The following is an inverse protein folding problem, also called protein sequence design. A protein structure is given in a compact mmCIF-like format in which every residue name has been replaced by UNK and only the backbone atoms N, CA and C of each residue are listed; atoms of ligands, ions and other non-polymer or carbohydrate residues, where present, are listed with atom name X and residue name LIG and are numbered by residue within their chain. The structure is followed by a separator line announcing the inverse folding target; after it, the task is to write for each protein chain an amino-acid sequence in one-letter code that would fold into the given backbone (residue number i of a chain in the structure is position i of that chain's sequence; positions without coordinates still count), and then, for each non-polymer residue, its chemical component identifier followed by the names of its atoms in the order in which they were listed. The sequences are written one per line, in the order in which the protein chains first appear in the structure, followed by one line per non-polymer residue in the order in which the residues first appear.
data_IF_089274846754
#
_entry.id   IF_089274846754
#
_cell.length_a   1.000
_cell.length_b   1.000
_cell.length_c   1.000
_cell.angle_alpha   90.00
_cell.angle_beta   90.00
_cell.angle_gamma   90.00
#
_symmetry.space_group_name_H-M   'P 1'
#
loop_
_entity.id
_entity.type
_entity.pdbx_description
1 polymer ?
#
# COMPACT_ATOMS: atom_id res chain seq x y z
N UNK A 1 -22.55 24.09 -26.18
CA UNK A 1 -21.44 24.22 -26.05
C UNK A 1 -21.18 23.29 -24.84
N UNK A 2 -21.25 23.97 -23.88
CA UNK A 2 -20.60 23.50 -22.61
C UNK A 2 -20.76 21.78 -22.23
N UNK A 3 -21.67 21.02 -22.78
CA UNK A 3 -22.11 19.83 -22.36
C UNK A 3 -20.80 18.98 -23.58
N UNK A 4 -20.88 19.54 -24.73
CA UNK A 4 -19.67 18.84 -25.52
C UNK A 4 -18.39 18.41 -25.61
N UNK A 5 -17.63 19.84 -24.51
CA UNK A 5 -16.87 19.61 -24.04
C UNK A 5 -16.22 18.22 -22.54
N UNK A 6 -17.88 18.72 -22.19
CA UNK A 6 -17.32 17.62 -20.64
C UNK A 6 -17.91 16.23 -21.47
N UNK A 7 -18.36 15.62 -22.42
CA UNK A 7 -18.70 14.42 -22.66
C UNK A 7 -17.39 14.17 -23.77
N UNK A 8 -16.48 14.91 -24.21
CA UNK A 8 -15.00 14.79 -24.69
C UNK A 8 -14.24 14.58 -23.68
N UNK A 9 -14.02 15.17 -22.57
CA UNK A 9 -13.40 14.49 -21.17
C UNK A 9 -13.92 13.45 -21.29
N UNK A 10 -15.14 12.84 -21.16
CA UNK A 10 -15.49 11.46 -20.52
C UNK A 10 -15.14 10.25 -21.26
N UNK A 11 -15.10 10.59 -22.97
CA UNK A 11 -14.34 9.64 -23.58
C UNK A 11 -13.00 9.56 -23.58
N UNK A 12 -12.31 10.75 -23.01
CA UNK A 12 -10.61 10.24 -23.09
C UNK A 12 -10.54 9.44 -21.36
N UNK A 13 -11.39 9.66 -21.30
CA UNK A 13 -10.91 8.48 -20.04
C UNK A 13 -11.60 7.02 -20.45
N UNK A 14 -12.04 6.73 -21.20
CA UNK A 14 -12.81 5.30 -21.51
C UNK A 14 -11.29 4.54 -21.82
N UNK A 15 -10.74 4.88 -22.67
CA UNK A 15 -9.55 4.36 -23.47
C UNK A 15 -8.15 4.26 -22.71
N UNK A 16 -8.44 4.63 -21.00
CA UNK A 16 -6.95 4.44 -20.72
C UNK A 16 -6.90 3.49 -19.80
N UNK A 17 -7.61 1.80 -20.60
CA UNK A 17 -7.48 0.64 -19.43
C UNK A 17 -6.27 -0.01 -19.54
N UNK A 18 -5.58 1.09 -19.46
CA UNK A 18 -3.34 0.24 -19.39
C UNK A 18 -3.58 -0.62 -18.09
N UNK A 19 -3.82 -1.94 -18.17
CA UNK A 19 -3.00 -2.75 -17.45
C UNK A 19 -1.72 -2.78 -17.20
N UNK A 20 -1.77 -2.13 -15.35
CA UNK A 20 0.01 -2.09 -15.00
C UNK A 20 0.63 -3.54 -15.13
N UNK A 21 1.56 -3.64 -16.31
CA UNK A 21 2.51 -4.77 -16.06
C UNK A 21 3.73 -4.36 -15.55
N UNK A 22 4.31 -4.93 -14.44
CA UNK A 22 5.06 -5.17 -13.83
C UNK A 22 6.55 -6.01 -13.85
N UNK A 23 6.58 -6.20 -15.17
CA UNK A 23 7.15 -7.32 -15.75
C UNK A 23 8.77 -7.78 -14.75
N UNK A 24 8.89 -8.89 -14.63
CA UNK A 24 10.05 -8.51 -13.88
C UNK A 24 10.87 -10.32 -14.34
N UNK A 25 12.07 -10.53 -14.10
CA UNK A 25 12.54 -11.47 -14.69
C UNK A 25 12.80 -13.07 -13.67
N UNK A 26 12.27 -13.95 -14.44
CA UNK A 26 12.20 -14.95 -13.25
C UNK A 26 12.03 -16.58 -14.21
N UNK A 27 10.87 -17.51 -13.98
CA UNK A 27 11.36 -18.46 -14.31
C UNK A 27 9.93 -19.45 -13.77
N UNK A 28 9.37 -20.19 -14.55
CA UNK A 28 8.43 -21.21 -14.04
C UNK A 28 8.47 -22.13 -14.26
N UNK A 29 8.15 -23.66 -13.14
CA UNK A 29 8.56 -24.80 -13.32
C UNK A 29 7.45 -25.67 -13.51
N UNK A 30 7.39 -26.43 -15.08
CA UNK A 30 6.41 -26.70 -15.21
C UNK A 30 6.24 -28.52 -14.24
N UNK A 31 4.86 -29.15 -14.85
CA UNK A 31 4.18 -30.19 -14.05
C UNK A 31 5.85 -31.42 -14.37
N UNK A 32 6.31 -31.20 -15.24
CA UNK A 32 7.02 -32.21 -15.63
C UNK A 32 9.23 -32.15 -14.81
N UNK A 33 9.04 -30.83 -14.34
CA UNK A 33 10.08 -30.08 -13.61
C UNK A 33 11.03 -29.78 -14.71
N UNK A 34 10.49 -29.22 -15.65
CA UNK A 34 11.49 -28.44 -16.84
C UNK A 34 11.35 -26.46 -16.09
N UNK A 35 11.94 -26.20 -16.47
CA UNK A 35 12.55 -24.58 -16.21
C UNK A 35 12.08 -23.48 -17.60
N UNK A 36 11.46 -22.78 -17.69
CA UNK A 36 10.95 -22.04 -18.42
C UNK A 36 11.53 -20.54 -17.78
N UNK A 37 12.45 -19.97 -18.55
CA UNK A 37 12.97 -18.67 -17.99
C UNK A 37 12.25 -17.92 -19.02
N UNK A 38 12.14 -16.32 -18.18
CA UNK A 38 11.08 -15.25 -19.07
C UNK A 38 10.99 -14.16 -18.12
N UNK A 39 9.93 -13.74 -18.16
CA UNK A 39 9.48 -12.26 -17.79
C UNK A 39 8.15 -12.81 -16.77
N UNK A 40 7.86 -12.46 -15.81
CA UNK A 40 6.54 -12.72 -15.07
C UNK A 40 5.95 -11.43 -14.43
N UNK A 41 4.83 -11.20 -14.91
CA UNK A 41 4.24 -9.66 -14.16
C UNK A 41 3.82 -9.89 -12.77
N UNK A 42 4.17 -9.50 -11.70
CA UNK A 42 4.06 -9.47 -10.79
C UNK A 42 2.86 -8.13 -10.54
N UNK A 43 1.98 -9.20 -10.34
CA UNK A 43 0.42 -8.69 -9.85
C UNK A 43 0.34 -8.57 -8.48
N UNK A 44 -0.89 -7.69 -8.14
CA UNK A 44 -1.81 -7.93 -7.08
C UNK A 44 -1.50 -9.35 -6.32
N UNK A 45 -0.76 -9.35 -4.69
CA UNK A 45 -0.93 -10.40 -3.80
C UNK A 45 -1.76 -11.94 -3.74
N UNK A 46 -3.22 -10.83 -4.40
CA UNK A 46 -4.30 -11.59 -4.92
C UNK A 46 -4.47 -12.43 -6.19
N UNK A 47 -3.91 -11.57 -7.10
CA UNK A 47 -4.14 -12.01 -8.24
C UNK A 47 -2.80 -13.56 -8.40
N UNK A 48 -1.47 -12.88 -7.38
CA UNK A 48 -0.22 -13.87 -7.39
C UNK A 48 -0.82 -15.40 -7.15
N UNK A 49 -1.60 -15.34 -6.39
CA UNK A 49 -2.27 -16.91 -5.68
C UNK A 49 -3.09 -17.10 -6.39
N UNK A 50 -3.13 -17.03 -7.46
CA UNK A 50 -4.44 -17.17 -8.51
C UNK A 50 -3.63 -17.74 -9.92
N UNK A 51 -3.36 -17.25 -10.43
CA UNK A 51 -2.76 -16.80 -11.37
C UNK A 51 -1.02 -16.63 -11.57
N UNK A 52 0.08 -17.15 -12.77
CA UNK A 52 0.95 -16.85 -13.09
C UNK A 52 1.06 -16.10 -14.60
N UNK A 53 1.18 -14.72 -14.61
CA UNK A 53 1.23 -14.06 -16.55
C UNK A 53 2.94 -14.52 -16.51
N UNK A 54 3.42 -14.90 -17.65
CA UNK A 54 4.79 -15.40 -18.39
C UNK A 54 4.78 -14.70 -19.63
N UNK A 55 5.66 -14.42 -20.17
CA UNK A 55 6.33 -14.15 -21.55
C UNK A 55 7.59 -14.67 -21.52
N UNK A 56 7.98 -15.24 -22.74
CA UNK A 56 9.50 -15.96 -22.77
C UNK A 56 10.57 -14.42 -23.01
N UNK A 57 9.75 -13.64 -23.21
CA UNK A 57 10.65 -11.83 -23.87
C UNK A 57 10.02 -10.98 -24.07
N UNK A 58 10.28 -9.57 -24.26
CA UNK A 58 9.44 -8.44 -24.42
C UNK A 58 8.43 -8.75 -25.60
N UNK A 59 8.76 -9.56 -26.67
CA UNK A 59 7.86 -9.75 -27.99
C UNK A 59 7.06 -10.76 -28.02
N UNK A 60 7.02 -11.88 -27.26
CA UNK A 60 6.75 -13.24 -26.98
C UNK A 60 4.73 -12.70 -26.36
N UNK A 61 4.14 -13.82 -26.89
CA UNK A 61 2.85 -13.57 -26.42
C UNK A 61 2.86 -13.62 -24.86
N UNK A 62 1.70 -13.36 -24.27
CA UNK A 62 1.43 -13.70 -22.64
C UNK A 62 1.08 -14.92 -22.48
N UNK A 63 1.08 -16.07 -21.59
CA UNK A 63 1.25 -16.93 -21.05
C UNK A 63 0.26 -16.89 -19.89
N UNK A 64 -0.81 -17.02 -19.35
CA UNK A 64 -1.40 -17.57 -18.22
C UNK A 64 -1.37 -18.98 -17.84
N UNK A 65 -0.44 -19.11 -16.63
CA UNK A 65 -0.56 -20.03 -15.88
C UNK A 65 -1.36 -20.76 -14.63
N UNK A 66 -2.25 -21.45 -14.43
CA UNK A 66 -3.05 -21.30 -13.24
C UNK A 66 -2.22 -22.94 -12.63
N UNK A 67 -2.92 -22.95 -11.01
CA UNK A 67 -2.27 -23.56 -10.05
C UNK A 67 -1.80 -25.38 -10.30
N UNK A 68 -3.14 -25.64 -11.25
CA UNK A 68 -2.98 -27.08 -11.93
C UNK A 68 -2.00 -27.27 -13.28
N UNK A 69 -1.55 -26.03 -13.80
CA UNK A 69 -1.14 -26.13 -15.08
C UNK A 69 0.39 -26.26 -14.73
N UNK A 70 1.20 -25.49 -13.78
CA UNK A 70 2.50 -25.59 -13.34
C UNK A 70 3.14 -25.78 -11.77
N UNK A 71 3.68 -26.17 -11.46
CA UNK A 71 4.30 -26.85 -10.07
C UNK A 71 4.88 -25.57 -9.30
N UNK A 72 5.18 -24.02 -9.54
CA UNK A 72 5.34 -22.87 -9.19
C UNK A 72 5.64 -22.28 -10.62
N UNK A 73 6.55 -21.05 -9.39
CA UNK A 73 6.97 -19.64 -10.07
C UNK A 73 7.97 -19.09 -9.30
N UNK A 74 9.05 -18.53 -9.77
CA UNK A 74 9.87 -17.49 -9.46
C UNK A 74 10.22 -16.39 -9.89
N UNK A 75 10.14 -14.96 -8.73
CA UNK A 75 10.59 -14.17 -9.67
C UNK A 75 11.78 -13.83 -8.96
N UNK A 76 13.21 -13.65 -9.17
CA UNK A 76 14.16 -13.76 -9.42
C UNK A 76 15.02 -12.99 -8.52
N UNK A 77 14.89 -12.83 -7.48
CA UNK A 77 15.06 -12.05 -6.24
C UNK A 77 14.05 -11.51 -5.44
N UNK A 78 13.08 -12.45 -5.39
CA UNK A 78 12.09 -11.45 -4.78
C UNK A 78 11.02 -12.87 -4.49
N UNK A 79 10.83 -13.23 -4.95
CA UNK A 79 9.52 -14.27 -4.49
C UNK A 79 9.67 -15.87 -5.20
N UNK A 80 9.36 -16.63 -4.58
CA UNK A 80 8.96 -18.25 -5.16
C UNK A 80 7.74 -18.43 -4.53
N UNK A 81 6.80 -19.01 -5.98
CA UNK A 81 5.43 -19.52 -5.67
C UNK A 81 5.30 -20.95 -6.12
N UNK A 82 4.40 -21.81 -4.80
CA UNK A 82 4.63 -22.79 -4.95
C UNK A 82 2.61 -23.22 -5.06
N UNK A 83 2.51 -24.52 -6.41
CA UNK A 83 1.04 -24.90 -6.43
C UNK A 83 0.72 -25.67 -4.74
N UNK A 84 -0.03 -25.78 -4.41
CA UNK A 84 -0.22 -26.59 -3.35
C UNK A 84 -1.77 -25.84 -3.28
N UNK A 85 -2.42 -27.50 -2.85
CA UNK A 85 -3.96 -27.83 -2.20
C UNK A 85 -3.97 -26.98 -0.85
N UNK A 86 -5.07 -26.22 -0.75
CA UNK A 86 -5.37 -25.87 0.60
C UNK A 86 -6.37 -25.93 0.20
N UNK A 87 -7.28 -26.33 1.90
CA UNK A 87 -8.87 -26.89 2.24
C UNK A 87 -9.27 -28.15 0.77
N UNK A 88 -10.03 -28.45 1.01
CA UNK A 88 -10.80 -30.44 0.63
C UNK A 88 -10.11 -30.13 -1.02
N UNK A 89 -10.91 -28.81 -1.86
CA UNK A 89 -10.42 -29.09 -3.26
C UNK A 89 -9.78 -27.71 -3.80
N UNK A 90 -9.33 -26.93 -3.59
CA UNK A 90 -8.45 -25.47 -4.05
C UNK A 90 -7.53 -25.38 -3.91
N UNK A 91 -6.26 -25.42 -5.46
CA UNK A 91 -5.40 -25.48 -5.73
C UNK A 91 -5.18 -24.03 -5.82
N UNK A 92 -3.88 -23.57 -5.46
CA UNK A 92 -3.45 -22.00 -5.18
C UNK A 92 -2.04 -22.21 -5.25
N UNK A 93 -1.62 -20.90 -5.61
CA UNK A 93 -0.02 -20.69 -5.65
C UNK A 93 0.12 -20.33 -4.10
N UNK A 94 1.18 -20.93 -3.58
CA UNK A 94 1.43 -20.13 -2.23
C UNK A 94 2.94 -19.41 -1.85
N UNK A 95 3.30 -18.70 -2.11
CA UNK A 95 4.24 -17.72 -1.75
C UNK A 95 4.95 -18.52 -0.76
N UNK A 96 6.03 -18.85 -0.93
CA UNK A 96 6.90 -19.77 -0.23
C UNK A 96 7.99 -18.44 0.81
N UNK A 97 7.12 -18.17 1.94
CA UNK A 97 8.39 -17.21 3.02
C UNK A 97 9.94 -17.84 3.28
N UNK A 98 10.03 -18.85 3.71
CA UNK A 98 11.13 -19.56 4.35
C UNK A 98 11.12 -20.68 3.94
N UNK A 99 12.04 -21.34 3.40
CA UNK A 99 12.68 -22.89 2.60
C UNK A 99 13.25 -23.26 4.08
N UNK A 100 13.61 -24.99 4.41
CA UNK A 100 14.26 -25.22 5.85
C UNK A 100 13.38 -26.38 5.93
N UNK A 101 13.98 -26.98 7.48
CA UNK A 101 13.53 -27.49 7.99
C UNK A 101 12.21 -27.29 8.49
N UNK A 102 12.08 -26.18 8.60
CA UNK A 102 9.65 -25.76 8.70
C UNK A 102 9.60 -25.09 7.90
N UNK A 103 9.28 -25.01 6.83
CA UNK A 103 8.53 -24.35 5.71
C UNK A 103 7.40 -23.60 6.26
N UNK A 104 7.24 -22.31 5.78
CA UNK A 104 6.39 -21.41 6.21
C UNK A 104 6.11 -20.87 4.86
N UNK A 105 4.81 -20.66 4.53
CA UNK A 105 3.80 -20.81 3.34
C UNK A 105 2.55 -18.98 3.90
N UNK A 106 2.35 -18.35 2.51
CA UNK A 106 1.51 -17.37 2.26
C UNK A 106 0.68 -16.93 1.63
N UNK A 107 -0.44 -16.86 1.57
CA UNK A 107 -1.88 -16.36 0.79
C UNK A 107 -2.35 -15.05 1.55
N UNK A 108 -2.91 -14.54 0.55
CA UNK A 108 -3.95 -13.50 0.42
C UNK A 108 -5.09 -13.77 -0.03
N UNK A 109 -6.27 -14.84 0.82
CA UNK A 109 -7.31 -14.47 -0.24
C UNK A 109 -8.35 -13.78 0.48
N UNK A 110 -9.71 -13.41 -0.14
CA UNK A 110 -10.49 -12.74 0.58
C UNK A 110 -10.26 -11.84 1.44
N UNK A 111 -9.55 -11.23 1.17
CA UNK A 111 -8.91 -9.96 1.92
C UNK A 111 -8.19 -10.51 3.51
N UNK A 112 -8.25 -11.57 3.34
CA UNK A 112 -7.59 -12.31 4.59
C UNK A 112 -5.99 -12.31 4.16
N UNK A 113 -5.39 -12.78 5.18
CA UNK A 113 -4.00 -13.04 5.35
C UNK A 113 -3.83 -14.60 5.92
N UNK A 114 -3.49 -15.69 5.38
CA UNK A 114 -3.50 -16.93 5.70
C UNK A 114 -2.21 -17.40 5.31
N UNK A 115 -1.60 -18.04 6.72
CA UNK A 115 -0.31 -18.64 6.70
C UNK A 115 -0.23 -20.30 6.71
N UNK A 116 0.33 -20.82 6.10
CA UNK A 116 1.05 -22.65 6.52
C UNK A 116 2.39 -22.82 6.50
N UNK A 117 2.05 -24.07 7.08
CA UNK A 117 3.43 -24.38 7.87
C UNK A 117 3.87 -25.92 6.98
N UNK A 118 4.87 -26.37 6.87
CA UNK A 118 4.47 -27.66 5.97
C UNK A 118 6.48 -27.98 6.99
N UNK A 119 6.33 -29.53 7.03
CA UNK A 119 8.01 -30.13 7.39
C UNK A 119 7.72 -31.60 6.77
N UNK A 120 8.94 -31.57 6.82
CA UNK A 120 9.05 -33.01 5.50
C UNK A 120 8.19 -34.38 6.87
N UNK A 121 8.06 -34.61 7.44
CA UNK A 121 7.56 -35.26 8.25
C UNK A 121 6.08 -35.16 8.60
N UNK A 122 5.14 -33.85 8.16
CA UNK A 122 4.21 -34.10 8.48
C UNK A 122 3.37 -32.71 7.61
N UNK A 123 2.24 -32.77 7.28
CA UNK A 123 1.85 -32.53 5.78
C UNK A 123 1.92 -30.86 5.99
N UNK A 124 1.24 -30.18 4.92
CA UNK A 124 0.72 -28.81 5.01
C UNK A 124 -0.20 -28.41 5.54
N UNK A 125 0.45 -27.52 6.88
CA UNK A 125 -1.69 -27.02 7.77
C UNK A 125 -1.49 -25.37 7.61
N UNK A 126 -2.75 -24.94 8.01
CA UNK A 126 -2.77 -23.75 8.13
C UNK A 126 -2.72 -23.38 9.71
N UNK A 127 -2.48 -22.67 9.79
CA UNK A 127 -2.05 -21.53 10.91
C UNK A 127 -3.67 -20.51 11.57
N UNK A 128 -4.66 -21.67 11.55
CA UNK A 128 -5.79 -20.59 12.28
C UNK A 128 -5.83 -19.84 13.26
N UNK A 129 -5.63 -19.16 12.59
CA UNK A 129 -6.33 -17.96 14.05
C UNK A 129 -7.44 -17.26 14.00
N UNK A 130 -8.81 -17.45 15.20
CA UNK A 130 -10.02 -17.40 15.60
C UNK A 130 -10.18 -16.10 16.53
N UNK A 131 -11.04 -15.25 15.87
CA UNK A 131 -11.47 -14.46 16.98
C UNK A 131 -13.25 -14.60 16.98
N UNK A 132 -13.63 -14.96 18.07
CA UNK A 132 -15.59 -14.66 18.05
C UNK A 132 -15.97 -14.10 19.31
N UNK A 133 -16.59 -13.00 19.13
CA UNK A 133 -17.21 -12.64 20.28
C UNK A 133 -17.96 -13.54 20.65
N UNK A 134 -18.01 -13.95 21.93
CA UNK A 134 -18.90 -14.90 23.05
C UNK A 134 -19.51 -14.11 23.97
N UNK A 135 -21.06 -14.45 24.18
CA UNK A 135 -21.85 -13.74 25.16
C UNK A 135 -22.08 -15.30 26.20
N UNK A 136 -21.87 -14.64 27.63
CA UNK A 136 -22.00 -15.74 28.60
C UNK A 136 -22.56 -14.65 29.59
N UNK A 137 -23.70 -15.26 30.19
CA UNK A 137 -24.69 -13.90 31.18
C UNK A 137 -24.40 -13.38 30.79
N UNK A 138 -24.93 -12.52 29.26
CA UNK A 138 -25.61 -11.38 28.81
C UNK A 138 -24.13 -10.29 29.07
N UNK A 139 -22.92 -11.15 29.38
CA UNK A 139 -21.37 -10.39 29.06
C UNK A 139 -21.11 -11.08 27.68
N UNK A 140 -20.79 -9.92 27.04
CA UNK A 140 -20.04 -9.81 25.53
C UNK A 140 -18.21 -9.89 26.10
N UNK A 141 -17.74 -10.96 25.48
CA UNK A 141 -16.25 -10.93 25.46
C UNK A 141 -15.80 -11.80 24.06
N UNK A 142 -14.63 -11.14 23.83
CA UNK A 142 -13.29 -11.90 22.67
C UNK A 142 -12.97 -13.38 23.58
N UNK A 143 -13.22 -13.76 22.90
CA UNK A 143 -12.59 -15.34 22.50
C UNK A 143 -11.86 -15.24 21.39
N UNK A 144 -10.68 -15.43 21.82
CA UNK A 144 -9.15 -16.01 20.89
C UNK A 144 -8.97 -17.46 20.82
N UNK A 145 -8.76 -18.10 19.63
CA UNK A 145 -8.59 -19.09 19.63
C UNK A 145 -7.17 -19.52 19.64
N UNK A 146 -6.75 -20.57 20.58
CA UNK A 146 -5.17 -21.01 20.71
C UNK A 146 -4.61 -22.32 20.15
N UNK A 147 -5.70 -22.18 18.93
CA UNK A 147 -5.68 -23.53 18.00
C UNK A 147 -3.97 -23.50 16.98
N UNK A 148 -3.37 -22.44 16.81
CA UNK A 148 -2.49 -22.02 16.21
C UNK A 148 -1.42 -22.51 17.53
N UNK A 149 -1.60 -22.19 18.12
CA UNK A 149 -0.29 -22.75 19.50
C UNK A 149 -0.10 -24.06 19.59
N UNK A 150 -0.91 -24.90 19.35
CA UNK A 150 -0.60 -26.07 19.56
C UNK A 150 0.09 -26.90 18.24
N UNK A 151 -0.27 -26.12 17.18
CA UNK A 151 0.12 -26.67 15.36
C UNK A 151 1.26 -26.33 15.50
N UNK A 152 1.64 -24.93 15.76
CA UNK A 152 3.16 -24.34 16.12
C UNK A 152 3.95 -25.56 16.93
N UNK A 153 3.12 -25.89 17.87
CA UNK A 153 4.11 -26.28 18.71
C UNK A 153 4.72 -28.00 18.68
N UNK A 154 3.73 -28.47 17.60
CA UNK A 154 3.53 -30.11 17.06
C UNK A 154 4.78 -30.31 16.03
N UNK A 155 4.74 -28.88 15.40
CA UNK A 155 5.93 -28.77 13.86
C UNK A 155 7.08 -28.08 14.67
N UNK A 156 7.15 -27.94 15.60
CA UNK A 156 8.74 -27.41 16.45
C UNK A 156 9.17 -27.99 17.81
N UNK A 157 8.60 -29.24 18.24
CA UNK A 157 8.76 -30.08 19.27
C UNK A 157 10.29 -30.11 19.46
N UNK A 158 11.11 -30.40 18.81
CA UNK A 158 12.68 -30.20 18.85
C UNK A 158 13.10 -29.29 19.24
N UNK A 159 12.45 -27.96 19.11
CA UNK A 159 13.20 -26.78 20.10
C UNK A 159 12.38 -25.93 21.07
N UNK A 160 12.25 -27.24 22.59
CA UNK A 160 11.42 -26.94 23.64
C UNK A 160 11.52 -25.28 24.13
N UNK A 161 12.82 -25.38 24.39
CA UNK A 161 13.24 -23.36 24.11
C UNK A 161 12.48 -22.66 24.07
N UNK A 162 11.39 -23.09 22.68
CA UNK A 162 10.82 -21.43 21.97
C UNK A 162 9.52 -21.79 22.31
N UNK A 163 9.08 -22.69 23.37
CA UNK A 163 7.69 -22.96 23.99
C UNK A 163 6.78 -21.93 24.44
N UNK A 164 7.55 -21.09 25.35
CA UNK A 164 6.83 -19.70 25.94
C UNK A 164 7.05 -18.25 24.54
N UNK A 165 7.46 -18.52 24.04
CA UNK A 165 7.58 -17.82 22.44
C UNK A 165 6.29 -18.12 21.13
N UNK A 166 6.18 -19.55 21.77
CA UNK A 166 4.78 -20.33 20.95
C UNK A 166 3.30 -19.78 21.06
N UNK A 167 3.57 -19.51 22.70
CA UNK A 167 2.32 -19.10 23.72
C UNK A 167 2.14 -17.42 23.32
N UNK A 168 2.55 -16.87 22.67
CA UNK A 168 2.93 -15.45 22.71
C UNK A 168 2.85 -14.91 21.00
N UNK A 169 2.35 -15.87 20.71
CA UNK A 169 2.87 -16.11 18.78
C UNK A 169 1.47 -15.28 18.35
N UNK A 170 1.87 -14.43 17.90
CA UNK A 170 0.50 -13.99 16.76
C UNK A 170 0.63 -14.25 15.67
N UNK A 171 -0.76 -14.23 14.64
CA UNK A 171 -0.87 -14.82 13.42
C UNK A 171 -1.00 -14.01 12.58
N UNK A 172 0.66 -13.52 12.45
CA UNK A 172 0.80 -12.68 11.25
C UNK A 172 2.34 -12.42 10.77
N UNK A 173 2.32 -11.76 9.35
CA UNK A 173 3.61 -11.81 8.51
C UNK A 173 4.77 -11.73 9.55
N UNK A 174 5.50 -10.78 10.04
CA UNK A 174 6.42 -10.42 10.87
C UNK A 174 6.46 -11.35 12.07
N UNK A 175 5.69 -11.91 13.16
CA UNK A 175 6.11 -12.60 13.94
C UNK A 175 5.93 -14.01 13.18
N UNK A 176 5.41 -14.99 12.67
CA UNK A 176 5.36 -15.61 11.86
C UNK A 176 7.24 -16.23 11.32
N UNK A 177 6.77 -15.08 10.26
CA UNK A 177 7.96 -15.15 9.85
C UNK A 177 9.52 -15.35 10.95
N UNK A 178 9.63 -13.85 11.67
CA UNK A 178 10.52 -14.11 12.64
C UNK A 178 10.84 -15.33 13.57
N UNK A 179 9.57 -16.32 13.74
CA UNK A 179 9.47 -17.44 14.98
C UNK A 179 9.91 -18.36 14.37
N UNK A 180 9.81 -18.49 12.78
CA UNK A 180 10.38 -19.64 11.80
C UNK A 180 12.03 -19.05 12.03
N UNK A 181 12.57 -17.82 11.22
CA UNK A 181 13.61 -17.83 11.46
C UNK A 181 14.96 -17.87 12.78
N UNK A 182 13.99 -17.78 13.67
CA UNK A 182 14.34 -18.44 15.09
C UNK A 182 14.66 -19.44 15.40
N UNK A 183 14.04 -20.44 14.95
CA UNK A 183 13.31 -21.76 15.01
C UNK A 183 14.52 -22.38 14.51
N UNK A 184 14.50 -22.10 12.54
CA UNK A 184 16.07 -22.11 12.49
C UNK A 184 17.14 -22.00 12.78
N UNK A 185 17.68 -20.79 13.17
CA UNK A 185 18.65 -20.53 14.18
C UNK A 185 18.80 -21.75 15.16
N UNK A 186 18.16 -22.30 15.66
CA UNK A 186 18.37 -23.16 16.11
C UNK A 186 18.23 -24.50 16.02
N UNK A 187 17.68 -25.38 15.47
CA UNK A 187 17.57 -26.78 14.85
C UNK A 187 18.31 -26.85 13.24
N UNK A 188 19.29 -25.72 12.54
CA UNK A 188 19.84 -25.55 11.37
C UNK A 188 21.30 -26.02 11.61
N UNK A 189 22.10 -26.58 12.37
CA UNK A 189 23.54 -26.61 12.29
C UNK A 189 24.01 -26.93 11.67
N UNK A 190 23.75 -27.69 10.44
CA UNK A 190 24.57 -28.16 9.62
C UNK A 190 23.41 -28.33 8.04
N UNK A 191 23.03 -27.54 8.07
CA UNK A 191 21.42 -27.50 6.62
C UNK A 191 21.49 -26.37 6.36
N UNK A 192 21.52 -25.71 5.53
CA UNK A 192 21.25 -24.24 4.45
C UNK A 192 19.76 -23.94 4.87
N UNK A 193 19.43 -23.13 5.49
CA UNK A 193 18.00 -22.27 5.61
C UNK A 193 17.68 -21.35 4.36
N UNK A 194 17.22 -21.99 3.37
CA UNK A 194 16.75 -20.83 2.72
C UNK A 194 15.33 -19.63 3.00
N UNK A 195 16.09 -18.78 2.90
CA UNK A 195 15.15 -17.53 3.21
C UNK A 195 14.52 -16.78 1.78
N UNK A 196 13.63 -17.02 1.08
CA UNK A 196 12.65 -16.32 0.23
C UNK A 196 12.00 -14.90 0.58
N UNK A 197 12.90 -13.85 0.71
CA UNK A 197 12.45 -12.30 1.11
C UNK A 197 12.02 -11.59 -0.13
N UNK A 198 11.07 -11.60 0.25
CA UNK A 198 10.05 -10.55 -0.74
C UNK A 198 10.53 -9.21 -0.28
N UNK A 199 11.44 -8.33 -1.15
CA UNK A 199 11.97 -7.09 -1.03
C UNK A 199 10.97 -6.30 -0.61
N UNK A 200 9.87 -5.91 -1.38
CA UNK A 200 9.19 -5.28 -0.87
C UNK A 200 8.23 -4.84 0.78
N UNK A 201 8.66 -3.90 1.22
CA UNK A 201 8.35 -3.97 2.56
C UNK A 201 7.02 -3.30 2.34
N UNK A 202 6.57 -3.96 3.61
CA UNK A 202 5.19 -3.95 3.72
C UNK A 202 4.88 -2.92 4.09
N UNK A 203 5.16 -1.70 4.03
CA UNK A 203 4.73 -0.31 4.73
C UNK A 203 5.88 0.22 3.77
N UNK A 204 5.89 1.37 3.11
CA UNK A 204 7.04 2.45 2.65
C UNK A 204 6.93 3.82 2.74
N UNK A 205 7.90 4.31 3.27
CA UNK A 205 8.07 5.84 3.00
C UNK A 205 8.42 6.89 2.29
N UNK A 206 7.78 7.71 1.84
CA UNK A 206 8.52 8.73 1.34
C UNK A 206 8.58 10.36 2.11
N UNK A 207 9.69 10.95 1.84
CA UNK A 207 9.70 12.26 2.45
C UNK A 207 10.11 13.38 1.33
N UNK A 208 9.82 14.47 1.61
CA UNK A 208 10.35 15.73 0.85
C UNK A 208 9.86 16.78 1.33
N UNK A 209 11.10 18.22 0.85
CA UNK A 209 10.39 19.52 0.85
C UNK A 209 9.40 19.84 -0.59
N UNK A 210 8.92 20.84 -0.13
CA UNK A 210 7.97 21.06 -1.09
C UNK A 210 7.57 22.34 -1.11
N UNK A 211 7.34 23.16 -2.22
CA UNK A 211 6.96 24.60 -2.37
C UNK A 211 6.10 24.94 -3.09
N UNK A 212 4.99 26.19 -2.66
CA UNK A 212 3.93 26.62 -3.61
C UNK A 212 3.37 27.45 -3.37
N UNK A 213 2.20 28.25 -4.15
CA UNK A 213 1.87 29.33 -4.12
C UNK A 213 0.38 29.16 -3.71
N UNK A 214 -0.42 30.03 -2.90
CA UNK A 214 -1.38 29.56 -2.25
C UNK A 214 -2.44 30.93 -2.87
N UNK A 215 -3.66 30.91 -3.38
CA UNK A 215 -4.47 32.07 -3.39
C UNK A 215 -5.87 31.69 -2.04
N UNK A 216 -5.97 32.28 -1.12
CA UNK A 216 -7.11 31.84 -0.72
C UNK A 216 -8.01 33.39 -0.61
N UNK A 217 -9.09 33.21 -0.84
CA UNK A 217 -9.98 33.90 -1.04
C UNK A 217 -11.50 33.60 0.53
N UNK A 218 -11.80 35.07 0.46
CA UNK A 218 -12.86 34.95 1.50
C UNK A 218 -14.03 36.12 1.04
N UNK A 219 -15.26 35.90 1.27
CA UNK A 219 -16.58 36.47 1.36
C UNK A 219 -16.77 36.61 2.64
N UNK A 220 -16.82 38.40 2.66
CA UNK A 220 -17.18 39.00 3.60
C UNK A 220 -18.88 39.98 3.20
N UNK A 221 -19.82 39.76 3.19
CA UNK A 221 -20.98 40.37 2.84
C UNK A 221 -20.83 40.32 1.53
N UNK A 222 -20.87 41.24 0.45
CA UNK A 222 -20.69 41.60 -0.37
C UNK A 222 -19.53 41.69 -1.12
N UNK A 223 -18.26 41.55 -0.48
CA UNK A 223 -17.04 41.86 -0.68
C UNK A 223 -16.43 40.66 -0.87
N UNK A 224 -15.38 40.38 -2.04
CA UNK A 224 -14.61 39.16 -2.34
C UNK A 224 -13.26 39.89 -1.59
N UNK A 225 -12.31 39.02 -0.51
CA UNK A 225 -11.30 39.57 -0.51
C UNK A 225 -9.83 38.48 -1.11
N UNK A 226 -9.17 38.69 -1.30
CA UNK A 226 -8.11 37.86 -2.37
C UNK A 226 -7.17 37.90 -1.90
N UNK A 227 -5.95 36.52 -1.02
CA UNK A 227 -4.82 36.88 -0.61
C UNK A 227 -3.58 35.98 -1.69
N UNK A 228 -2.43 36.35 -1.63
CA UNK A 228 -1.76 35.31 -2.37
C UNK A 228 -0.48 35.34 -1.88
N UNK A 229 0.03 34.12 -1.21
CA UNK A 229 1.13 33.61 -0.21
C UNK A 229 2.02 32.46 -0.57
N UNK A 230 3.23 32.70 -0.49
CA UNK A 230 3.91 31.21 -0.74
C UNK A 230 3.47 30.45 0.58
N UNK A 231 3.70 29.16 -0.06
CA UNK A 231 3.71 28.13 1.46
C UNK A 231 4.92 26.96 1.02
N UNK A 232 5.36 26.88 2.41
CA UNK A 232 6.85 25.76 1.86
C UNK A 232 6.51 24.98 3.52
N UNK A 233 7.20 23.82 3.30
CA UNK A 233 7.84 22.93 4.64
C UNK A 233 7.60 21.08 4.02
N UNK A 234 7.19 20.43 4.42
CA UNK A 234 7.57 19.16 4.44
C UNK A 234 6.28 17.86 4.08
N UNK A 235 6.29 17.10 2.81
CA UNK A 235 5.03 16.23 3.06
C UNK A 235 5.89 14.67 3.46
N UNK A 236 5.29 13.85 3.61
CA UNK A 236 5.23 12.67 4.30
C UNK A 236 4.14 11.87 3.22
N UNK A 237 4.77 10.84 2.68
CA UNK A 237 4.03 9.44 1.76
C UNK A 237 4.07 8.43 2.53
N UNK A 238 2.92 7.76 2.93
CA UNK A 238 3.18 6.57 3.38
C UNK A 238 2.32 5.84 2.42
N UNK A 239 2.73 4.29 2.50
CA UNK A 239 1.97 3.44 1.14
C UNK A 239 2.74 2.12 1.65
N UNK A 240 1.65 0.95 1.27
CA UNK A 240 2.12 -0.52 1.57
C UNK A 240 2.19 -0.96 0.04
N UNK A 241 2.87 -1.38 -1.03
CA UNK A 241 3.00 -2.15 -2.10
C UNK A 241 2.17 -3.25 -2.18
N UNK A 242 2.30 -3.82 -1.18
CA UNK A 242 1.53 -5.82 -0.90
C UNK A 242 -0.02 -4.99 -1.19
N UNK A 243 -0.70 -4.15 -0.98
CA UNK A 243 -1.88 -3.64 -0.69
C UNK A 243 -2.00 -3.26 -1.99
N UNK A 244 -1.68 -1.84 -2.41
CA UNK A 244 -1.66 -0.79 -3.57
C UNK A 244 -0.90 -0.36 -3.82
N UNK A 245 -0.09 -0.57 -4.81
CA UNK A 245 1.57 0.62 -4.56
C UNK A 245 1.06 1.50 -5.75
N UNK A 246 0.03 2.14 -6.28
CA UNK A 246 -0.34 3.68 -6.91
C UNK A 246 -1.50 4.15 -5.65
N UNK A 247 -1.58 3.79 -4.26
CA UNK A 247 -2.04 4.36 -3.36
C UNK A 247 -1.58 5.02 -2.07
N UNK A 248 -1.49 6.40 -1.80
CA UNK A 248 -0.58 7.18 -1.07
C UNK A 248 -1.65 7.75 -0.13
N UNK A 249 -0.90 7.39 1.50
CA UNK A 249 -1.91 8.59 2.65
C UNK A 249 -0.69 9.31 2.83
N UNK A 250 -1.04 11.12 2.27
CA UNK A 250 0.06 12.01 2.26
C UNK A 250 -0.04 12.74 3.78
N UNK A 251 0.56 13.25 4.31
CA UNK A 251 0.70 14.27 5.25
C UNK A 251 1.60 14.94 5.23
N UNK A 252 1.54 15.92 6.47
CA UNK A 252 2.88 17.32 6.53
C UNK A 252 2.82 17.93 7.24
N UNK A 253 3.70 18.96 7.04
CA UNK A 253 3.43 20.17 7.54
C UNK A 253 3.71 21.52 6.58
N UNK A 254 2.89 22.41 6.03
CA UNK A 254 3.24 23.51 5.12
C UNK A 254 3.04 24.74 5.88
N UNK A 255 4.10 25.65 5.74
CA UNK A 255 3.55 27.09 6.37
C UNK A 255 3.63 27.77 5.38
N UNK A 256 2.92 28.84 5.34
CA UNK A 256 2.38 30.27 4.46
C UNK A 256 2.42 31.61 5.39
N UNK A 257 2.29 32.31 5.59
CA UNK A 257 2.16 33.72 6.08
C UNK A 257 0.79 34.13 5.44
N UNK A 258 0.19 34.69 5.96
CA UNK A 258 -1.01 35.61 5.30
C UNK A 258 -1.13 36.96 6.17
N UNK A 259 -1.71 37.61 5.47
CA UNK A 259 -2.36 38.63 6.22
C UNK A 259 -3.79 38.80 6.44
N UNK A 260 -3.74 38.96 8.16
CA UNK A 260 -5.08 39.32 8.34
C UNK A 260 -6.04 40.07 8.27
N UNK A 261 -7.24 40.72 7.73
CA UNK A 261 -8.08 41.58 7.31
C UNK A 261 -9.11 41.88 8.38
N UNK A 262 -8.61 42.84 9.33
CA UNK A 262 -9.68 43.32 10.38
C UNK A 262 -10.30 44.50 9.77
N UNK A 263 -11.86 43.60 9.32
CA UNK A 263 -12.72 44.37 8.69
C UNK A 263 -13.51 45.24 9.24
N UNK A 264 -13.23 45.94 10.79
CA UNK A 264 -13.74 46.89 11.81
C UNK A 264 -13.01 48.14 11.28
N UNK A 265 -11.75 48.33 10.61
CA UNK A 265 -10.91 49.11 10.36
C UNK A 265 -10.41 49.58 9.30
N UNK A 266 -10.91 48.57 7.95
CA UNK A 266 -10.43 48.58 6.43
C UNK A 266 -8.84 48.74 6.25
N UNK A 267 -7.97 47.89 7.35
CA UNK A 267 -6.30 47.63 7.51
C UNK A 267 -6.06 46.66 7.59
N UNK A 268 -5.05 46.57 6.64
CA UNK A 268 -4.35 45.32 6.90
C UNK A 268 -3.43 44.84 8.13
N UNK A 269 -4.09 44.30 9.33
CA UNK A 269 -3.33 44.52 10.47
C UNK A 269 -2.34 43.67 10.90
N UNK A 270 -2.36 42.27 10.31
CA UNK A 270 -0.47 41.58 11.26
C UNK A 270 -0.60 40.19 10.06
N UNK A 271 0.87 40.06 9.73
CA UNK A 271 0.85 39.00 9.03
C UNK A 271 1.14 37.52 10.15
N UNK A 272 0.43 37.01 10.03
CA UNK A 272 0.28 35.59 10.33
C UNK A 272 0.59 34.69 9.93
N UNK A 273 1.54 33.54 10.49
CA UNK A 273 1.91 32.59 10.28
C UNK A 273 1.31 31.51 10.67
N UNK A 274 0.92 30.82 9.25
CA UNK A 274 -0.39 29.72 9.46
C UNK A 274 0.70 27.97 9.38
N UNK A 275 0.06 27.32 9.95
CA UNK A 275 0.62 25.96 9.25
C UNK A 275 -0.47 25.19 8.75
N UNK A 276 -0.44 24.31 7.89
CA UNK A 276 -1.31 23.99 7.25
C UNK A 276 -0.93 22.15 7.82
N UNK A 277 -1.96 21.60 7.84
CA UNK A 277 -1.19 20.10 8.38
C UNK A 277 -2.36 18.88 7.59
N UNK A 278 -2.31 18.29 5.99
CA UNK A 278 -2.93 17.70 4.98
C UNK A 278 -3.06 16.64 6.04
N UNK A 279 -4.13 15.81 5.39
CA UNK A 279 -4.36 14.24 5.52
C UNK A 279 -5.56 13.97 3.93
N UNK A 280 -4.25 13.42 3.41
CA UNK A 280 -4.95 13.07 1.45
C UNK A 280 -5.01 11.32 1.89
N UNK A 281 -5.71 11.29 0.70
CA UNK A 281 -5.58 10.37 -0.12
C UNK A 281 -5.09 10.07 -1.46
N UNK A 282 -3.41 9.64 -1.86
CA UNK A 282 -3.71 9.96 -3.25
C UNK A 282 -3.65 8.58 -4.25
N UNK A 283 -3.96 8.95 -5.42
CA UNK A 283 -4.08 7.58 -6.02
C UNK A 283 -2.83 8.19 -7.33
N UNK A 284 -1.74 7.41 -7.73
CA UNK A 284 -0.89 7.64 -8.95
C UNK A 284 -1.62 6.92 -10.40
N UNK A 285 -2.19 7.30 -10.97
CA UNK A 285 -2.69 7.06 -12.34
C UNK A 285 -1.70 6.06 -13.37
N UNK A 286 -1.51 4.85 -12.84
CA UNK A 286 -0.39 3.75 -13.35
C UNK A 286 -0.16 3.86 -15.45
N UNK A 287 0.24 4.21 -15.96
CA UNK A 287 0.37 4.58 -17.29
C UNK A 287 1.89 4.41 -17.17
N UNK A 288 2.10 3.80 -19.11
CA UNK A 288 3.62 3.57 -19.05
C UNK A 288 4.51 4.75 -19.24
N UNK A 289 4.48 6.03 -18.66
CA UNK A 289 4.96 7.02 -19.06
C UNK A 289 5.89 7.33 -17.70
N UNK A 290 6.87 8.08 -18.22
CA UNK A 290 8.20 8.78 -16.93
C UNK A 290 7.01 9.93 -15.78
N UNK A 291 6.04 10.29 -16.20
CA UNK A 291 5.16 11.30 -15.96
C UNK A 291 3.98 10.52 -15.53
N UNK A 292 3.32 10.69 -14.38
CA UNK A 292 2.19 10.00 -14.03
C UNK A 292 1.30 10.90 -13.70
N UNK A 293 0.01 10.57 -13.96
CA UNK A 293 -1.16 11.34 -13.38
C UNK A 293 -1.25 11.14 -12.01
N UNK A 294 -2.08 12.18 -11.02
CA UNK A 294 -1.85 11.79 -10.20
C UNK A 294 -3.44 12.70 -9.30
N UNK A 295 -4.40 12.02 -8.74
CA UNK A 295 -5.56 12.25 -8.01
C UNK A 295 -4.87 12.27 -6.38
N UNK A 296 -5.84 13.36 -5.99
CA UNK A 296 -6.00 13.55 -4.28
C UNK A 296 -6.99 14.03 -3.70
N UNK A 297 -7.76 13.04 -2.37
CA UNK A 297 -9.05 14.21 -1.71
C UNK A 297 -8.49 13.29 -0.61
N UNK A 298 -9.28 14.63 0.37
CA UNK A 298 -8.98 14.49 1.82
C UNK A 298 -8.94 15.69 2.51
N UNK A 299 -8.89 16.02 3.51
CA UNK A 299 -8.44 16.88 4.67
C UNK A 299 -7.63 18.07 5.01
N UNK A 300 -7.53 19.48 5.09
CA UNK A 300 -6.70 19.92 5.50
C UNK A 300 -6.54 20.77 6.36
N UNK A 301 -6.07 20.59 8.23
CA UNK A 301 -6.04 21.55 9.21
C UNK A 301 -5.86 22.50 8.78
N UNK A 302 -6.01 23.72 9.69
CA UNK A 302 -5.11 25.14 9.55
C UNK A 302 -5.02 25.66 10.88
N UNK A 303 -3.86 26.11 11.66
CA UNK A 303 -3.83 26.36 12.62
C UNK A 303 -4.27 27.21 13.25
N UNK A 304 -5.26 28.10 12.52
CA UNK A 304 -6.08 29.33 12.80
C UNK A 304 -7.69 28.23 12.91
N UNK A 305 -7.52 26.99 13.18
CA UNK A 305 -9.10 26.28 13.42
C UNK A 305 -9.74 26.30 12.56
N UNK A 306 -9.24 26.72 10.88
CA UNK A 306 -9.83 26.25 10.10
C UNK A 306 -9.86 24.90 9.45
N UNK A 307 -10.52 23.92 8.94
CA UNK A 307 -10.74 23.08 8.37
C UNK A 307 -11.30 22.74 6.71
N UNK A 308 -10.39 22.63 6.04
CA UNK A 308 -10.71 22.28 4.48
C UNK A 308 -11.15 21.03 4.43
N UNK A 309 -11.77 20.44 3.22
CA UNK A 309 -12.20 19.22 1.97
C UNK A 309 -11.05 19.90 1.23
N UNK A 310 -10.13 19.62 0.67
CA UNK A 310 -9.40 19.04 -0.39
C UNK A 310 -9.09 18.26 -1.40
N UNK A 311 -9.39 18.54 -2.68
CA UNK A 311 -9.62 17.83 -4.04
C UNK A 311 -8.38 18.45 -4.90
N UNK A 312 -7.48 17.54 -5.71
CA UNK A 312 -6.69 17.67 -6.34
C UNK A 312 -5.76 16.74 -7.28
N UNK A 313 -5.47 17.63 -8.08
CA UNK A 313 -5.02 17.14 -9.63
C UNK A 313 -3.08 16.92 -9.00
N UNK A 314 -2.70 16.69 -10.08
CA UNK A 314 -0.93 16.73 -10.23
C UNK A 314 -0.16 15.12 -11.01
N UNK A 315 1.37 15.43 -11.03
CA UNK A 315 1.94 14.80 -11.61
C UNK A 315 3.28 14.46 -10.84
N UNK A 316 3.65 13.04 -10.81
CA UNK A 316 4.36 12.46 -9.90
C UNK A 316 5.59 12.01 -11.46
N UNK A 317 6.63 12.28 -11.39
CA UNK A 317 7.63 11.70 -12.34
C UNK A 317 9.03 11.07 -11.37
N UNK A 318 8.92 10.10 -11.65
CA UNK A 318 9.95 9.20 -11.17
C UNK A 318 11.59 9.36 -11.63
N UNK A 319 12.30 9.92 -10.97
CA UNK A 319 14.09 10.11 -11.38
C UNK A 319 14.59 9.36 -11.42
N UNK A 320 14.45 8.58 -10.18
CA UNK A 320 15.43 6.82 -9.74
C UNK A 320 14.99 6.37 -8.56
N UNK A 321 15.23 4.98 -8.26
CA UNK A 321 14.62 4.48 -7.54
C UNK A 321 14.56 5.01 -6.17
N UNK A 322 15.30 5.99 -5.52
CA UNK A 322 15.13 6.41 -4.32
C UNK A 322 14.50 7.95 -4.30
N UNK A 323 14.36 8.84 -6.07
CA UNK A 323 13.87 10.48 -6.13
C UNK A 323 12.80 10.34 -6.88
N UNK A 324 11.39 10.71 -6.25
CA UNK A 324 10.63 11.23 -7.29
C UNK A 324 9.93 13.11 -7.11
N UNK A 325 9.82 13.43 -8.09
CA UNK A 325 9.28 14.73 -8.52
C UNK A 325 7.99 15.09 -8.57
N UNK A 326 7.08 15.42 -7.97
CA UNK A 326 5.59 15.93 -8.13
C UNK A 326 5.62 17.25 -8.07
N UNK A 327 4.47 17.99 -9.03
CA UNK A 327 3.66 19.32 -8.89
C UNK A 327 1.67 18.77 -8.96
N UNK A 328 1.35 19.46 -8.44
CA UNK A 328 -0.25 19.45 -7.95
C UNK A 328 -0.88 20.78 -8.25
N UNK A 329 -1.77 20.50 -8.27
CA UNK A 329 -2.73 21.88 -8.14
C UNK A 329 -3.86 21.14 -6.92
N UNK A 330 -4.59 22.04 -6.03
CA UNK A 330 -4.91 21.91 -4.81
C UNK A 330 -5.93 22.84 -4.59
N UNK A 331 -7.42 22.25 -4.62
CA UNK A 331 -8.57 23.38 -4.17
C UNK A 331 -8.82 22.97 -3.16
N UNK A 332 -8.75 23.51 -2.04
CA UNK A 332 -9.71 23.51 -1.02
C UNK A 332 -10.65 24.52 -0.55
N UNK A 333 -12.00 23.56 -0.14
CA UNK A 333 -13.07 24.29 0.51
C UNK A 333 -13.67 24.04 1.92
N UNK A 334 -13.77 25.17 2.37
CA UNK A 334 -13.93 25.57 3.85
C UNK A 334 -15.45 24.52 4.08
N UNK A 335 -14.64 23.71 4.89
CA UNK A 335 -16.21 22.33 5.36
C UNK A 335 -16.35 22.72 6.67
N UNK A 336 -17.87 23.15 6.66
CA UNK A 336 -18.80 23.46 8.04
C UNK A 336 -19.01 21.64 8.23
N UNK A 337 -18.29 21.33 9.60
CA UNK A 337 -19.07 19.83 9.86
C UNK A 337 -20.46 20.52 9.75
N UNK A 338 -21.26 20.17 9.31
CA UNK A 338 -22.94 20.36 9.74
C UNK A 338 -23.56 21.30 8.72
N UNK A 339 -23.26 20.97 7.24
CA UNK A 339 -24.76 21.50 6.33
C UNK A 339 -23.71 22.85 5.88
N UNK A 340 -22.70 23.06 4.91
CA UNK A 340 -23.02 24.58 4.12
C UNK A 340 -21.48 24.38 3.82
N UNK A 341 -21.30 24.25 2.10
CA UNK A 341 -19.42 24.78 1.88
C UNK A 341 -19.99 26.34 1.86
N UNK A 342 -18.87 26.93 2.50
CA UNK A 342 -18.56 28.45 3.20
C UNK A 342 -18.18 29.01 1.38
N UNK A 343 -18.60 30.31 1.40
CA UNK A 343 -17.73 30.82 0.12
C UNK A 343 -16.39 30.92 -0.06
N UNK A 344 -15.49 30.68 1.24
CA UNK A 344 -14.02 30.57 0.74
C UNK A 344 -13.07 29.32 0.66
N UNK A 345 -12.56 29.67 -0.51
CA UNK A 345 -11.77 28.66 -1.02
C UNK A 345 -10.00 29.12 -0.90
N UNK A 346 -9.59 27.76 -0.73
CA UNK A 346 -8.25 27.85 -0.87
C UNK A 346 -7.77 26.92 -2.09
N UNK A 347 -7.31 27.85 -3.03
CA UNK A 347 -6.46 26.88 -4.22
C UNK A 347 -4.81 27.18 -3.97
N UNK A 348 -4.36 26.18 -4.15
CA UNK A 348 -2.73 26.27 -4.01
C UNK A 348 -2.00 25.46 -5.22
N UNK A 349 -0.74 25.21 -6.04
CA UNK A 349 0.05 25.10 -6.67
C UNK A 349 1.37 24.87 -6.03
N UNK A 350 1.50 23.22 -5.83
CA UNK A 350 2.62 22.83 -5.17
C UNK A 350 3.75 22.12 -5.74
N UNK A 351 4.94 22.23 -5.57
CA UNK A 351 5.72 21.35 -5.87
C UNK A 351 6.98 20.91 -5.34
N UNK A 352 7.47 20.05 -5.57
CA UNK A 352 8.72 19.52 -4.41
C UNK A 352 9.23 17.89 -5.19
N UNK A 353 9.38 17.54 -4.38
CA UNK A 353 10.54 16.09 -4.91
C UNK A 353 10.29 15.09 -3.33
N UNK A 354 10.30 14.10 -3.51
CA UNK A 354 10.35 12.71 -2.30
C UNK A 354 11.26 12.07 -2.26
N UNK A 355 12.28 11.65 -1.73
CA UNK A 355 13.26 10.69 -1.28
C UNK A 355 12.19 9.42 -0.76
N UNK A 356 12.93 8.30 -1.08
CA UNK A 356 11.43 7.05 -0.93
C UNK A 356 12.65 6.31 0.12
N UNK A 357 12.28 6.08 1.19
CA UNK A 357 12.88 5.78 2.36
C UNK A 357 12.86 3.84 1.94
#
# INVERSE_FOLDING_TARGET
MKYLNTLLIFTIFYNISFSQSDWRDGYVITSENDTLRGQINHLAYKSMGQECRFRANTKSSITTFHPKDIKGYVLTNFAKYVSSKIDEDRLVYLEFLIDGILDLYYIRIDDKDRYFIERDSLPLKEIKYEEEIKSKDGIKYLYESTTHVGLVSLYTKDAPELHNRILNLKNDFSNLRNFTVDYHNKVCKDKRCITYRNKDQYTKFAIGPHFGYTQQSYHYDNTKVVGNYFAYGLYIRVWSPRINKNFFVRTGAIISNFDEYNYSITKLNERKTIVKIPFQFEYIIPIPFKIKPRASLGFSYFTNSDTYFIAGIGADMVINKNVSLSIGYEKGIKSFFGLGFGNNNNNTIIGGAYYHL
#
